data_IF_619432763107
#
_entry.id   IF_619432763107
#
_cell.length_a   1.000
_cell.length_b   1.000
_cell.length_c   1.000
_cell.angle_alpha   90.00
_cell.angle_beta   90.00
_cell.angle_gamma   90.00
#
_symmetry.space_group_name_H-M   'P 1'
#
loop_
_entity.id
_entity.type
_entity.pdbx_description
1 polymer ?
#
# COMPACT_ATOMS: atom_id res chain seq x y z
N UNK A 1 8.65 -18.84 31.98
CA UNK A 1 8.63 -18.94 30.28
C UNK A 1 8.62 -17.20 29.94
N UNK A 2 9.35 -17.33 28.81
CA UNK A 2 9.54 -15.67 28.45
C UNK A 2 8.78 -15.79 26.90
N UNK A 3 7.68 -14.82 26.99
CA UNK A 3 7.09 -15.28 25.59
C UNK A 3 7.97 -13.81 24.37
N UNK A 4 8.00 -14.71 23.40
CA UNK A 4 8.74 -13.82 21.89
C UNK A 4 7.31 -13.43 21.18
N UNK A 5 7.21 -12.44 20.88
CA UNK A 5 6.52 -11.73 20.15
C UNK A 5 6.92 -10.37 18.58
N UNK A 6 6.66 -10.10 17.99
CA UNK A 6 7.28 -10.05 16.98
C UNK A 6 6.49 -8.67 16.22
N UNK A 7 5.40 -7.90 16.53
CA UNK A 7 4.85 -6.44 16.34
C UNK A 7 4.35 -6.41 18.04
N UNK A 8 4.21 -4.85 17.99
CA UNK A 8 3.93 -3.96 18.82
C UNK A 8 2.42 -4.32 19.88
N UNK A 9 1.61 -4.55 18.76
CA UNK A 9 0.35 -4.66 19.19
C UNK A 9 -0.07 -6.51 19.69
N UNK A 10 0.67 -7.10 19.06
CA UNK A 10 0.99 -8.43 20.02
C UNK A 10 1.80 -8.36 21.38
N UNK A 11 2.90 -7.85 21.41
CA UNK A 11 3.33 -7.95 22.60
C UNK A 11 2.23 -7.09 23.89
N UNK A 12 1.87 -6.19 23.04
CA UNK A 12 1.04 -5.00 24.16
C UNK A 12 -0.24 -6.22 24.36
N UNK A 13 -0.71 -6.66 23.55
CA UNK A 13 -2.01 -7.47 23.60
C UNK A 13 -1.38 -8.93 24.61
N UNK A 14 -0.06 -9.30 24.81
CA UNK A 14 0.63 -10.70 25.48
C UNK A 14 0.61 -9.85 27.05
N UNK A 15 1.31 -9.09 26.69
CA UNK A 15 1.65 -8.19 27.99
C UNK A 15 0.50 -7.86 28.92
N UNK A 16 -0.71 -7.74 28.77
CA UNK A 16 -2.00 -7.32 29.34
C UNK A 16 -2.62 -9.15 29.45
N UNK A 17 -2.61 -10.20 28.50
CA UNK A 17 -3.21 -11.67 29.65
C UNK A 17 -2.54 -12.07 29.87
N UNK A 18 -1.35 -12.10 30.17
CA UNK A 18 -0.04 -12.34 31.05
C UNK A 18 -0.48 -11.32 32.80
N UNK A 19 -0.33 -10.36 32.65
CA UNK A 19 -0.79 -9.36 33.72
C UNK A 19 -1.90 -10.01 34.32
N UNK A 20 -3.39 -10.52 33.39
CA UNK A 20 -4.40 -11.03 34.38
C UNK A 20 -3.85 -12.13 35.11
N UNK A 21 -3.35 -13.13 34.11
CA UNK A 21 -3.14 -14.50 35.07
C UNK A 21 -2.28 -14.00 36.07
N UNK A 22 -0.90 -13.53 36.20
CA UNK A 22 -0.19 -13.14 37.52
C UNK A 22 0.42 -12.08 37.65
N UNK A 23 0.09 -11.05 38.61
CA UNK A 23 1.26 -9.89 38.64
C UNK A 23 2.33 -10.02 38.52
N UNK A 24 2.76 -8.90 37.21
CA UNK A 24 4.19 -8.95 37.03
C UNK A 24 4.88 -10.01 36.17
N UNK A 25 3.86 -10.78 35.60
CA UNK A 25 4.38 -11.54 34.27
C UNK A 25 4.50 -11.05 33.05
N UNK A 26 4.01 -9.78 33.24
CA UNK A 26 4.06 -8.68 31.93
C UNK A 26 5.74 -8.89 31.26
N UNK A 27 6.41 -8.53 32.58
CA UNK A 27 7.99 -8.52 32.39
C UNK A 27 8.42 -9.61 31.86
N UNK A 28 7.86 -10.88 31.66
CA UNK A 28 7.89 -12.19 30.72
C UNK A 28 7.80 -11.86 29.89
N UNK A 29 7.23 -10.62 28.78
CA UNK A 29 7.11 -10.63 27.33
C UNK A 29 8.71 -9.21 27.01
N UNK A 30 8.83 -10.33 25.76
CA UNK A 30 9.58 -9.71 24.83
C UNK A 30 9.36 -9.52 23.65
N UNK A 31 9.60 -7.99 23.25
CA UNK A 31 9.08 -7.68 21.86
C UNK A 31 10.32 -7.48 20.80
N UNK A 32 10.47 -8.00 19.87
CA UNK A 32 11.30 -7.90 18.68
C UNK A 32 10.79 -7.16 17.00
N UNK A 33 9.84 -6.16 17.72
CA UNK A 33 9.39 -5.92 16.36
C UNK A 33 10.50 -4.83 15.41
N UNK A 34 11.55 -5.38 14.27
CA UNK A 34 12.26 -5.05 13.89
C UNK A 34 11.72 -4.98 12.29
N UNK A 35 10.44 -4.77 11.89
CA UNK A 35 10.02 -5.17 10.60
C UNK A 35 11.02 -5.79 9.50
N UNK A 36 11.67 -6.86 9.54
CA UNK A 36 12.45 -7.89 9.35
C UNK A 36 12.39 -8.12 7.78
N UNK A 37 10.91 -7.59 7.29
CA UNK A 37 10.34 -8.21 5.99
C UNK A 37 10.45 -7.31 5.07
N UNK A 38 10.94 -5.91 5.35
CA UNK A 38 11.33 -4.83 4.66
C UNK A 38 12.67 -4.59 4.56
N UNK A 39 13.28 -4.13 3.77
CA UNK A 39 14.99 -3.36 4.17
C UNK A 39 15.73 -4.40 4.09
N UNK A 40 17.15 -3.78 4.16
CA UNK A 40 18.65 -4.41 4.41
C UNK A 40 18.83 -5.17 5.63
N UNK A 41 18.94 -6.26 5.28
CA UNK A 41 18.85 -7.41 7.06
C UNK A 41 20.49 -7.79 6.95
N UNK A 42 21.51 -7.54 5.69
CA UNK A 42 22.43 -8.02 6.48
C UNK A 42 23.72 -7.04 6.98
N UNK A 43 23.22 -6.30 7.47
CA UNK A 43 23.82 -5.84 8.98
C UNK A 43 23.53 -6.52 10.47
N UNK A 44 23.77 -5.93 11.21
CA UNK A 44 23.33 -5.55 13.25
C UNK A 44 22.18 -5.73 13.09
N UNK A 45 21.72 -6.34 13.66
CA UNK A 45 19.95 -6.20 14.42
C UNK A 45 19.74 -5.00 14.70
N UNK A 46 20.24 -4.25 15.93
CA UNK A 46 20.49 -3.06 16.46
C UNK A 46 21.60 -1.82 16.04
N UNK A 47 21.63 -2.05 14.24
CA UNK A 47 22.64 -1.43 14.27
C UNK A 47 22.20 -0.17 13.31
N UNK A 48 22.35 1.28 12.74
CA UNK A 48 21.77 2.12 12.15
C UNK A 48 21.04 1.99 11.14
N UNK A 49 21.23 1.14 10.01
CA UNK A 49 20.38 1.05 9.18
C UNK A 49 19.17 0.00 9.52
N UNK A 50 18.82 -1.03 10.23
CA UNK A 50 17.79 -1.48 10.66
C UNK A 50 16.81 -0.19 11.63
N UNK A 51 17.32 0.85 12.42
CA UNK A 51 16.86 1.59 13.04
C UNK A 51 16.17 2.55 12.32
N UNK A 52 17.22 2.99 11.05
CA UNK A 52 16.34 3.70 9.88
C UNK A 52 15.55 3.37 9.25
N UNK A 53 15.04 1.95 9.14
CA UNK A 53 13.83 0.95 8.82
C UNK A 53 12.88 0.43 8.98
N UNK A 54 12.80 0.36 10.79
CA UNK A 54 11.98 0.27 11.63
C UNK A 54 11.30 1.39 11.79
N UNK A 55 12.37 3.05 12.37
CA UNK A 55 11.91 3.71 12.49
C UNK A 55 11.02 5.05 11.21
N UNK A 56 10.78 4.44 9.97
CA UNK A 56 10.60 5.11 8.47
C UNK A 56 8.79 5.62 9.08
N UNK A 57 8.42 4.37 9.53
CA UNK A 57 6.63 4.59 9.95
C UNK A 57 6.22 5.78 11.20
N UNK A 58 7.23 5.95 11.65
CA UNK A 58 6.62 7.23 12.71
C UNK A 58 7.91 8.44 12.14
N UNK A 59 8.32 8.53 10.46
CA UNK A 59 8.45 10.01 10.38
C UNK A 59 7.70 10.25 10.06
N UNK A 60 7.94 12.02 10.08
CA UNK A 60 6.81 13.40 9.09
C UNK A 60 6.90 13.04 7.67
N UNK A 61 7.21 12.55 6.81
CA UNK A 61 6.84 12.02 5.54
C UNK A 61 5.27 11.28 5.67
N UNK A 62 5.34 10.41 7.17
CA UNK A 62 4.39 9.18 7.42
C UNK A 62 3.53 9.65 7.98
N UNK A 63 3.51 11.13 9.36
CA UNK A 63 2.32 11.71 10.30
C UNK A 63 2.90 13.19 10.18
N UNK A 64 2.43 14.10 9.35
CA UNK A 64 2.62 15.63 9.42
C UNK A 64 2.62 16.19 10.77
N UNK A 65 1.44 15.73 11.59
CA UNK A 65 1.20 16.55 12.77
C UNK A 65 1.66 15.89 14.12
N UNK A 66 2.88 14.97 14.25
CA UNK A 66 2.71 14.00 15.73
C UNK A 66 3.97 14.45 15.74
N UNK A 67 4.66 14.23 17.09
CA UNK A 67 6.24 14.22 17.65
C UNK A 67 6.87 13.36 17.20
N UNK A 68 7.47 13.04 15.90
CA UNK A 68 7.75 11.83 15.49
C UNK A 68 9.34 11.70 15.83
N UNK A 69 10.34 12.89 16.19
CA UNK A 69 11.20 12.54 16.71
C UNK A 69 11.71 11.79 18.01
N UNK A 70 10.63 12.07 19.16
CA UNK A 70 11.03 11.75 20.70
C UNK A 70 10.12 10.16 20.59
N UNK A 71 9.47 10.14 19.48
CA UNK A 71 8.44 8.76 19.39
C UNK A 71 9.48 7.68 19.10
N UNK A 72 10.44 8.12 18.14
CA UNK A 72 11.52 7.23 17.31
C UNK A 72 12.81 7.04 18.01
N UNK A 73 13.07 8.24 18.91
CA UNK A 73 14.06 7.44 20.12
C UNK A 73 13.34 7.00 21.47
N UNK A 74 12.36 6.72 21.38
CA UNK A 74 11.70 6.08 22.88
C UNK A 74 11.32 4.79 22.08
N UNK A 75 11.19 4.48 21.22
CA UNK A 75 10.53 3.07 20.67
C UNK A 75 11.82 2.12 20.47
N UNK A 76 12.79 3.08 19.78
CA UNK A 76 14.31 2.18 19.24
C UNK A 76 14.65 1.99 20.50
N UNK A 77 14.96 2.70 21.71
CA UNK A 77 15.53 2.80 23.00
C UNK A 77 14.76 1.09 23.39
N UNK A 78 13.73 1.15 23.42
CA UNK A 78 12.91 0.12 23.71
C UNK A 78 13.02 -1.17 23.17
N UNK A 79 13.35 -0.83 22.07
CA UNK A 79 13.86 -2.33 21.39
C UNK A 79 15.38 -2.70 21.90
N UNK A 80 15.83 -2.00 21.64
CA UNK A 80 17.62 -2.21 22.35
C UNK A 80 17.18 -2.56 23.31
N UNK A 81 16.42 -2.71 24.61
CA UNK A 81 16.22 -3.32 26.18
C UNK A 81 15.62 -4.49 25.89
N UNK A 82 14.62 -4.86 24.83
CA UNK A 82 13.97 -5.54 24.70
C UNK A 82 15.37 -7.19 24.40
N UNK A 83 16.21 -6.91 22.99
CA UNK A 83 17.53 -7.55 23.09
C UNK A 83 18.14 -7.90 24.01
N UNK A 84 18.72 -6.95 24.94
CA UNK A 84 19.43 -6.99 26.06
C UNK A 84 18.66 -7.99 27.11
N UNK A 85 17.49 -8.13 27.10
CA UNK A 85 16.18 -8.54 28.09
C UNK A 85 15.94 -10.23 27.69
N UNK A 86 16.33 -10.18 26.28
CA UNK A 86 16.34 -11.83 25.74
C UNK A 86 17.06 -12.16 25.88
N UNK A 87 18.72 -11.74 25.30
CA UNK A 87 19.76 -12.31 25.96
C UNK A 87 19.87 -12.67 27.21
N UNK A 88 19.83 -12.01 28.11
CA UNK A 88 19.50 -12.14 29.45
C UNK A 88 18.86 -13.37 30.07
N UNK A 89 17.62 -13.36 29.53
CA UNK A 89 16.95 -14.42 30.06
C UNK A 89 17.86 -15.73 29.34
N UNK A 90 18.04 -15.73 27.96
CA UNK A 90 18.65 -16.69 26.85
C UNK A 90 19.67 -17.18 27.66
N UNK A 91 20.75 -16.94 28.23
CA UNK A 91 22.32 -17.05 29.34
C UNK A 91 21.88 -17.85 30.65
N UNK A 92 20.49 -17.09 31.14
CA UNK A 92 20.01 -18.16 32.09
C UNK A 92 19.46 -19.42 31.95
N UNK A 93 19.73 -20.12 30.96
CA UNK A 93 18.58 -21.30 30.42
C UNK A 93 17.17 -20.93 30.66
N UNK A 94 16.15 -19.66 30.52
CA UNK A 94 15.36 -19.91 30.91
C UNK A 94 14.49 -20.31 29.50
N UNK A 95 13.05 -21.12 29.85
CA UNK A 95 12.59 -21.62 28.85
C UNK A 95 11.71 -20.51 28.34
N UNK A 96 12.07 -20.18 26.56
CA UNK A 96 11.64 -19.58 25.64
C UNK A 96 10.05 -20.00 24.56
N UNK A 97 9.26 -19.29 24.60
CA UNK A 97 8.01 -19.67 23.90
C UNK A 97 7.68 -18.52 22.72
N UNK A 98 8.05 -18.99 21.69
CA UNK A 98 7.73 -17.99 20.15
C UNK A 98 6.28 -18.10 19.70
N UNK A 99 5.70 -17.11 19.16
CA UNK A 99 4.65 -16.95 19.07
C UNK A 99 4.80 -16.46 17.75
N UNK A 100 4.48 -17.09 16.36
CA UNK A 100 4.41 -16.05 15.39
C UNK A 100 3.89 -17.09 14.18
N UNK A 101 3.50 -15.94 13.51
CA UNK A 101 2.07 -16.30 12.22
C UNK A 101 2.57 -16.76 11.18
N UNK A 102 1.95 -16.53 9.74
CA UNK A 102 2.06 -16.71 8.19
C UNK A 102 2.38 -15.16 7.85
N UNK A 103 2.88 -13.90 8.58
CA UNK A 103 2.98 -13.29 7.99
C UNK A 103 4.26 -12.72 8.07
N UNK A 104 4.45 -12.17 7.36
CA UNK A 104 6.34 -12.13 6.59
C UNK A 104 7.30 -11.57 7.44
N UNK A 105 6.73 -10.36 8.44
CA UNK A 105 7.44 -9.77 9.44
C UNK A 105 7.90 -10.67 10.49
N UNK A 106 6.50 -11.61 10.97
CA UNK A 106 6.20 -12.41 12.13
C UNK A 106 7.49 -14.21 12.07
N UNK A 107 7.45 -14.06 10.62
CA UNK A 107 8.61 -15.43 9.95
C UNK A 107 9.76 -15.06 10.02
N UNK A 108 9.86 -14.08 9.63
CA UNK A 108 11.37 -12.91 9.47
C UNK A 108 11.89 -12.73 11.19
N UNK A 109 10.97 -12.78 12.07
CA UNK A 109 11.56 -12.40 13.29
C UNK A 109 11.84 -13.98 14.09
N UNK A 110 11.12 -15.06 13.62
CA UNK A 110 10.76 -16.33 13.93
C UNK A 110 12.35 -16.80 14.00
N UNK A 111 12.52 -16.55 12.64
CA UNK A 111 14.42 -17.25 11.90
C UNK A 111 15.25 -16.64 12.45
N UNK A 112 15.40 -15.11 12.64
CA UNK A 112 16.30 -14.23 13.42
C UNK A 112 16.36 -15.01 14.49
N UNK A 113 15.29 -15.07 15.43
CA UNK A 113 14.98 -15.17 16.96
C UNK A 113 15.89 -16.49 17.13
N UNK A 114 15.42 -17.74 15.77
CA UNK A 114 16.28 -19.06 16.05
C UNK A 114 17.41 -18.89 15.52
N UNK A 115 18.26 -17.95 14.97
CA UNK A 115 20.05 -17.29 14.65
C UNK A 115 20.17 -17.02 15.91
N UNK A 116 19.55 -16.04 16.40
CA UNK A 116 20.06 -15.45 18.18
C UNK A 116 20.03 -16.73 18.91
N UNK A 117 19.06 -17.74 19.51
CA UNK A 117 19.14 -18.78 20.19
C UNK A 117 20.15 -20.16 19.60
N UNK A 118 20.75 -19.89 18.83
CA UNK A 118 21.86 -21.09 18.27
C UNK A 118 23.21 -20.91 19.13
N UNK A 119 23.13 -19.53 20.12
CA UNK A 119 24.58 -19.33 20.74
C UNK A 119 23.88 -19.95 22.35
N UNK A 120 22.73 -19.99 22.70
CA UNK A 120 22.63 -20.35 24.15
C UNK A 120 21.76 -21.96 23.97
N UNK A 121 21.69 -22.47 25.41
CA UNK A 121 21.17 -23.81 25.58
C UNK A 121 20.33 -23.54 26.69
N UNK A 122 19.18 -23.35 26.26
CA UNK A 122 17.91 -23.25 26.56
C UNK A 122 16.48 -24.10 26.44
N UNK A 123 15.47 -24.25 27.14
CA UNK A 123 13.96 -25.07 26.43
C UNK A 123 13.44 -24.21 25.39
N UNK A 124 13.46 -24.18 24.14
CA UNK A 124 12.24 -23.39 22.95
C UNK A 124 11.08 -24.06 22.63
N UNK A 125 9.96 -23.31 22.60
CA UNK A 125 8.67 -23.84 22.12
C UNK A 125 8.42 -22.61 21.57
N UNK A 126 7.08 -23.58 20.86
CA UNK A 126 6.83 -22.50 19.81
C UNK A 126 5.27 -22.33 19.65
N UNK A 127 4.34 -21.25 19.52
CA UNK A 127 2.56 -21.43 19.40
C UNK A 127 3.16 -20.46 17.79
N UNK A 128 2.08 -21.34 16.49
CA UNK A 128 1.85 -21.47 15.51
C UNK A 128 0.73 -21.06 15.21
N UNK A 129 0.48 -19.33 14.59
CA UNK A 129 -1.07 -19.26 14.11
C UNK A 129 -1.58 -20.32 13.91
N UNK A 130 -2.78 -20.93 14.21
CA UNK A 130 -3.32 -21.78 13.39
C UNK A 130 -4.23 -21.11 12.01
N UNK A 131 -4.51 -21.99 11.00
CA UNK A 131 -5.12 -21.06 9.47
C UNK A 131 -6.64 -20.73 9.95
N UNK A 132 -7.02 -21.04 10.94
CA UNK A 132 -8.72 -20.68 11.23
C UNK A 132 -8.83 -21.23 12.67
N UNK A 133 -9.68 -19.98 13.18
CA UNK A 133 -10.57 -20.58 14.78
C UNK A 133 -11.99 -20.54 14.28
N UNK A 134 -12.49 -22.21 15.21
CA UNK A 134 -14.11 -21.75 14.82
C UNK A 134 -13.96 -21.36 16.72
N UNK A 135 -15.04 -20.23 16.77
CA UNK A 135 -15.42 -19.23 17.72
C UNK A 135 -16.73 -20.48 17.95
N UNK A 136 -16.86 -20.20 19.38
CA UNK A 136 -18.39 -20.23 19.94
C UNK A 136 -19.58 -20.15 20.26
N UNK A 137 -19.68 -19.36 18.74
CA UNK A 137 -20.85 -18.89 17.78
C UNK A 137 -21.18 -19.53 16.95
N UNK A 138 -20.14 -20.64 16.30
CA UNK A 138 -19.87 -21.26 15.17
C UNK A 138 -19.24 -20.36 13.88
N UNK A 139 -18.66 -19.43 14.39
CA UNK A 139 -18.30 -18.45 13.26
C UNK A 139 -16.53 -19.05 13.44
N UNK A 140 -16.39 -19.04 11.93
CA UNK A 140 -15.00 -19.17 11.32
C UNK A 140 -14.29 -18.00 11.34
N UNK A 141 -13.13 -17.55 12.33
CA UNK A 141 -12.15 -16.60 11.65
C UNK A 141 -10.93 -17.34 11.47
N UNK A 142 -10.24 -16.14 10.81
CA UNK A 142 -9.07 -15.86 10.15
C UNK A 142 -8.62 -15.12 10.69
N UNK A 143 -7.28 -15.71 10.96
CA UNK A 143 -6.24 -14.16 11.45
C UNK A 143 -5.21 -14.39 10.82
N UNK A 144 -4.39 -13.01 10.52
CA UNK A 144 -3.44 -12.72 9.81
C UNK A 144 -2.09 -12.64 10.85
N UNK A 145 -2.46 -12.04 12.17
CA UNK A 145 -1.46 -12.33 13.05
C UNK A 145 -1.51 -12.01 14.19
N UNK A 146 -0.99 -12.42 15.27
CA UNK A 146 -1.45 -12.46 16.56
C UNK A 146 -1.81 -11.03 17.16
N UNK A 147 -1.70 -9.64 16.33
CA UNK A 147 -2.24 -8.44 16.98
C UNK A 147 -3.31 -8.36 16.49
N UNK A 148 -4.49 -9.23 15.80
CA UNK A 148 -5.37 -9.22 15.62
C UNK A 148 -6.76 -10.26 16.39
N UNK A 149 -6.01 -10.60 17.52
CA UNK A 149 -6.36 -12.04 18.57
C UNK A 149 -6.52 -10.69 19.60
N UNK A 150 -7.61 -11.01 20.46
CA UNK A 150 -7.93 -10.19 22.16
C UNK A 150 -7.14 -11.02 22.88
N UNK A 151 -6.28 -10.18 23.72
CA UNK A 151 -6.05 -10.11 24.48
C UNK A 151 -6.20 -11.07 25.42
N UNK A 152 -7.59 -11.61 26.17
CA UNK A 152 -8.74 -12.10 26.71
C UNK A 152 -8.00 -13.61 26.12
N UNK A 153 -8.24 -13.96 24.85
CA UNK A 153 -7.91 -15.49 23.90
C UNK A 153 -6.67 -15.89 23.41
N UNK A 154 -5.89 -15.03 23.95
CA UNK A 154 -4.38 -15.25 23.20
C UNK A 154 -3.36 -16.29 23.97
N UNK A 155 -3.83 -16.27 25.23
CA UNK A 155 -3.70 -17.38 26.14
C UNK A 155 -3.94 -18.57 25.25
N UNK A 156 -4.90 -18.77 25.18
CA UNK A 156 -5.95 -20.25 25.10
C UNK A 156 -4.93 -20.78 23.83
N UNK A 157 -4.78 -19.84 23.32
CA UNK A 157 -3.62 -20.67 21.97
C UNK A 157 -2.34 -21.35 22.74
N UNK A 158 -2.05 -20.96 23.49
CA UNK A 158 -0.54 -22.27 24.09
C UNK A 158 -0.93 -23.56 24.32
N UNK A 159 -2.25 -23.95 24.26
CA UNK A 159 -2.75 -25.46 23.86
C UNK A 159 -2.05 -25.97 23.15
N UNK A 160 -1.54 -24.94 21.62
CA UNK A 160 -0.82 -25.65 20.86
C UNK A 160 0.89 -25.34 20.82
N UNK A 161 1.36 -25.38 21.76
CA UNK A 161 2.77 -25.14 21.89
C UNK A 161 3.05 -26.41 21.23
N UNK A 162 4.39 -26.61 20.82
CA UNK A 162 5.02 -27.63 20.67
C UNK A 162 6.56 -27.15 20.59
N UNK A 163 7.62 -28.39 21.00
CA UNK A 163 8.87 -28.04 21.81
C UNK A 163 9.39 -28.07 20.13
N UNK A 164 10.59 -26.72 20.37
CA UNK A 164 11.31 -26.81 19.04
C UNK A 164 12.85 -27.10 19.21
N UNK A 165 13.19 -28.33 19.08
CA UNK A 165 14.28 -28.91 18.93
C UNK A 165 15.83 -28.11 18.63
N UNK A 166 17.06 -28.24 18.98
CA UNK A 166 17.87 -27.86 18.86
C UNK A 166 18.23 -27.80 17.00
N UNK A 167 17.94 -28.91 16.33
CA UNK A 167 18.25 -29.18 15.00
C UNK A 167 17.15 -28.46 14.04
N UNK A 168 16.12 -28.12 14.76
CA UNK A 168 14.67 -27.27 13.34
C UNK A 168 15.22 -25.73 14.28
N UNK A 169 16.15 -25.51 15.54
CA UNK A 169 16.42 -24.39 15.73
C UNK A 169 17.55 -23.93 14.55
N UNK A 170 18.56 -25.10 14.55
CA UNK A 170 19.94 -24.52 13.61
C UNK A 170 18.98 -24.30 12.00
N UNK A 171 18.23 -25.36 11.77
CA UNK A 171 17.78 -25.12 10.56
C UNK A 171 16.56 -23.66 9.66
N UNK A 172 15.76 -23.08 10.90
CA UNK A 172 15.13 -21.78 10.64
C UNK A 172 16.54 -20.77 10.63
N UNK A 173 17.86 -20.91 11.32
CA UNK A 173 18.89 -20.32 11.80
C UNK A 173 19.26 -20.34 10.08
N UNK A 174 20.05 -21.39 9.26
CA UNK A 174 20.38 -21.33 8.22
C UNK A 174 19.30 -20.84 7.31
N UNK A 175 18.23 -20.94 7.45
CA UNK A 175 17.27 -19.93 5.95
C UNK A 175 17.40 -18.78 6.37
N UNK A 176 17.38 -17.97 7.57
CA UNK A 176 17.62 -16.74 7.76
C UNK A 176 18.80 -16.33 7.35
N UNK A 177 19.63 -17.41 7.54
CA UNK A 177 21.56 -16.58 6.74
C UNK A 177 21.17 -16.58 5.36
N UNK A 178 20.59 -17.81 4.10
CA UNK A 178 20.21 -17.34 3.03
C UNK A 178 19.53 -16.25 2.69
N UNK A 179 18.54 -15.77 3.41
CA UNK A 179 17.67 -14.39 3.31
C UNK A 179 18.98 -13.49 3.26
N UNK A 180 19.54 -13.61 4.41
CA UNK A 180 20.75 -11.94 4.21
C UNK A 180 21.77 -12.36 3.64
N UNK A 181 21.68 -13.67 2.61
CA UNK A 181 23.06 -13.33 1.81
C UNK A 181 21.86 -12.87 0.42
N UNK A 182 21.02 -12.77 0.30
CA UNK A 182 19.78 -12.87 -0.97
C UNK A 182 20.08 -11.48 -0.96
N UNK A 183 19.91 -10.91 0.78
CA UNK A 183 19.29 -9.44 0.94
C UNK A 183 18.47 -8.51 0.07
N UNK A 184 17.23 -8.79 -0.21
CA UNK A 184 16.28 -8.80 -1.39
C UNK A 184 15.52 -7.09 -0.88
N UNK A 185 14.63 -6.36 -1.32
CA UNK A 185 14.47 -5.15 -0.91
C UNK A 185 13.05 -5.58 0.37
N UNK A 186 12.31 -7.03 0.14
CA UNK A 186 11.07 -7.70 0.55
C UNK A 186 11.16 -9.18 0.91
N UNK A 187 10.91 -9.73 1.86
CA UNK A 187 10.76 -10.68 1.88
C UNK A 187 8.63 -10.98 2.14
N UNK A 188 8.49 -12.08 1.18
CA UNK A 188 7.48 -12.53 1.35
C UNK A 188 6.92 -14.05 1.52
N UNK A 189 5.54 -14.64 1.97
CA UNK A 189 5.39 -15.68 2.33
C UNK A 189 4.63 -16.17 1.64
N UNK A 190 5.24 -17.58 0.43
CA UNK A 190 4.93 -17.66 -0.72
C UNK A 190 4.65 -19.35 -0.68
N UNK A 191 3.41 -19.89 -0.83
CA UNK A 191 3.60 -21.55 -0.79
C UNK A 191 3.70 -21.62 0.78
N UNK A 192 3.64 -21.13 1.70
CA UNK A 192 3.93 -21.22 3.03
C UNK A 192 5.74 -21.14 3.56
N UNK A 193 6.46 -20.72 2.41
CA UNK A 193 7.42 -20.66 2.64
C UNK A 193 8.40 -18.95 2.75
N UNK A 194 8.97 -18.81 3.19
CA UNK A 194 9.46 -17.22 3.70
C UNK A 194 10.82 -17.25 2.48
N UNK A 195 10.44 -16.39 1.22
CA UNK A 195 11.35 -15.79 -0.02
C UNK A 195 11.36 -14.31 0.00
N UNK A 196 13.25 -14.06 -0.74
CA UNK A 196 13.23 -13.06 -1.56
C UNK A 196 12.53 -12.65 -2.31
N UNK A 197 12.42 -11.31 -2.36
CA UNK A 197 11.10 -10.50 -3.06
C UNK A 197 11.43 -9.61 -3.99
N UNK A 198 11.43 -8.70 -4.73
CA UNK A 198 11.63 -7.18 -5.60
C UNK A 198 10.92 -6.41 -4.92
N UNK A 199 11.34 -5.05 -4.85
CA UNK A 199 10.08 -4.33 -3.85
C UNK A 199 9.05 -4.04 -4.22
N UNK A 200 8.53 -4.18 -5.53
CA UNK A 200 7.21 -4.46 -6.16
C UNK A 200 6.32 -5.13 -6.13
N UNK A 201 6.66 -6.38 -5.13
CA UNK A 201 6.23 -7.12 -5.28
C UNK A 201 4.40 -7.56 -5.03
N UNK A 202 4.31 -6.21 -4.00
CA UNK A 202 3.11 -6.15 -3.71
C UNK A 202 2.17 -5.13 -4.31
N UNK A 203 2.58 -4.43 -5.77
CA UNK A 203 2.03 -3.09 -6.22
C UNK A 203 1.18 -3.71 -6.92
N UNK A 204 0.89 -5.08 -7.75
CA UNK A 204 -0.28 -5.48 -8.59
C UNK A 204 -1.70 -5.29 -7.33
N UNK A 205 -1.04 -5.35 -5.76
CA UNK A 205 -2.69 -5.75 -5.23
C UNK A 205 -2.83 -4.41 -5.23
N UNK A 206 -2.13 -3.07 -4.64
CA UNK A 206 -2.39 -2.25 -4.72
C UNK A 206 -3.28 -1.46 -6.26
N UNK A 207 -2.52 -1.43 -6.90
CA UNK A 207 -2.57 -1.32 -8.78
C UNK A 207 -4.88 -2.17 -8.87
N UNK A 208 -4.80 -2.86 -8.29
CA UNK A 208 -6.16 -3.60 -8.27
C UNK A 208 -7.55 -2.67 -8.05
N UNK A 209 -6.87 -1.96 -6.94
CA UNK A 209 -7.98 -0.75 -6.31
C UNK A 209 -7.94 0.60 -7.44
N UNK A 210 -7.24 0.75 -7.77
CA UNK A 210 -7.27 1.86 -8.83
C UNK A 210 -8.52 2.45 -9.83
N UNK A 211 -9.15 3.28 -9.53
CA UNK A 211 -10.70 3.54 -9.48
C UNK A 211 -10.15 4.63 -11.03
N UNK A 212 -11.05 4.98 -11.48
CA UNK A 212 -11.44 6.45 -12.95
C UNK A 212 -11.98 7.33 -12.36
N UNK A 213 -12.63 7.85 -10.74
CA UNK A 213 -12.40 8.98 -10.59
C UNK A 213 -11.53 9.03 -9.22
N UNK A 214 -11.02 10.49 -8.73
CA UNK A 214 -10.00 10.38 -8.19
C UNK A 214 -10.63 9.29 -6.39
N UNK A 215 -9.87 9.18 -5.65
CA UNK A 215 -10.06 8.66 -4.52
C UNK A 215 -8.72 8.72 -3.85
N UNK A 216 -8.60 8.28 -2.48
CA UNK A 216 -7.78 8.72 -1.22
C UNK A 216 -6.87 6.95 -1.67
N UNK A 217 -5.70 7.71 -1.01
CA UNK A 217 -4.24 6.46 -0.82
C UNK A 217 -5.15 4.95 -0.23
N UNK A 218 -5.66 5.75 1.01
CA UNK A 218 -6.49 4.62 2.14
C UNK A 218 -7.39 3.56 1.41
N UNK A 219 -8.06 4.02 -0.04
CA UNK A 219 -9.23 3.31 -0.58
C UNK A 219 -8.29 2.09 -1.26
N UNK A 220 -6.79 2.24 -2.09
CA UNK A 220 -5.69 1.46 -2.32
C UNK A 220 -5.52 0.38 -1.51
N UNK A 221 -5.19 0.91 -0.33
CA UNK A 221 -4.46 -0.03 0.74
C UNK A 221 -5.84 -1.18 1.25
N UNK A 222 -6.96 -0.64 1.15
CA UNK A 222 -7.79 -1.14 2.12
C UNK A 222 -8.36 -1.80 0.90
N UNK A 223 -8.29 -1.95 -0.44
CA UNK A 223 -8.58 -2.93 -1.46
C UNK A 223 -7.42 -3.80 -1.14
N UNK A 224 -6.19 -3.92 -1.15
CA UNK A 224 -4.83 -4.56 -1.22
C UNK A 224 -5.29 -6.11 0.18
N UNK A 225 -5.38 -5.20 0.86
CA UNK A 225 -6.05 -5.98 2.65
C UNK A 225 -7.08 -7.25 2.13
N UNK A 226 -7.85 -6.89 1.12
CA UNK A 226 -8.29 -8.39 0.58
C UNK A 226 -7.96 -9.39 0.10
N UNK A 227 -6.94 -9.20 -0.31
CA UNK A 227 -5.62 -10.55 -0.36
C UNK A 227 -5.08 -11.07 0.80
N UNK A 228 -5.26 -10.61 2.12
CA UNK A 228 -4.93 -11.44 3.57
C UNK A 228 -3.77 -11.81 3.21
N UNK A 229 -2.28 -10.67 2.98
CA UNK A 229 -0.56 -11.55 2.50
C UNK A 229 0.43 -11.26 4.17
N UNK A 230 -0.87 -10.76 5.69
CA UNK A 230 -0.51 -10.13 6.66
C UNK A 230 0.85 -9.41 6.75
N UNK A 231 0.48 -8.19 5.50
CA UNK A 231 1.30 -6.94 5.82
C UNK A 231 0.84 -5.70 6.18
N UNK A 232 1.90 -4.96 6.22
CA UNK A 232 1.29 -3.66 7.05
C UNK A 232 0.90 -2.73 6.14
N UNK A 233 0.14 -1.85 6.15
CA UNK A 233 -0.40 -0.42 5.67
C UNK A 233 0.68 0.30 4.83
N UNK A 234 1.92 0.67 5.76
CA UNK A 234 2.84 1.07 5.79
C UNK A 234 3.76 0.83 4.42
N UNK A 235 3.73 -0.94 3.99
CA UNK A 235 4.02 -1.33 2.59
C UNK A 235 3.49 -1.11 1.83
N UNK A 236 1.59 -1.43 1.93
CA UNK A 236 0.72 -0.69 0.82
C UNK A 236 1.13 0.67 0.07
N UNK A 237 1.23 1.76 1.21
CA UNK A 237 1.59 2.92 1.36
C UNK A 237 2.78 3.15 0.16
N UNK A 238 4.33 2.21 0.39
CA UNK A 238 5.32 2.68 -0.21
C UNK A 238 4.86 2.15 -1.59
N UNK A 239 3.96 0.75 -2.10
CA UNK A 239 3.27 0.79 -3.53
C UNK A 239 2.50 1.83 -3.81
N UNK A 240 2.28 2.18 -3.29
CA UNK A 240 1.08 3.61 -3.58
C UNK A 240 2.16 4.70 -3.90
N UNK A 241 3.17 4.87 -3.25
CA UNK A 241 4.19 5.94 -3.56
C UNK A 241 5.21 5.56 -4.70
N UNK A 242 5.22 4.33 -5.06
CA UNK A 242 6.33 3.84 -6.21
C UNK A 242 5.52 4.05 -7.31
N UNK A 243 4.23 3.55 -7.24
CA UNK A 243 2.81 3.93 -8.52
C UNK A 243 2.68 5.56 -8.79
N UNK A 244 2.99 6.06 -7.68
CA UNK A 244 3.16 8.08 -8.08
C UNK A 244 4.37 8.52 -8.88
N UNK A 245 5.57 7.50 -8.47
CA UNK A 245 6.67 7.83 -8.58
C UNK A 245 7.23 7.48 -10.24
N UNK A 246 6.94 6.22 -10.44
CA UNK A 246 6.96 5.87 -11.69
C UNK A 246 5.51 6.29 -12.79
N UNK A 247 4.94 7.35 -11.98
CA UNK A 247 4.07 8.36 -13.37
C UNK A 247 2.66 7.34 -13.55
N UNK A 248 2.34 6.61 -12.85
CA UNK A 248 1.10 5.76 -12.78
C UNK A 248 -0.20 6.43 -12.34
N UNK A 249 -0.05 7.37 -10.88
CA UNK A 249 -0.65 7.86 -10.15
C UNK A 249 -0.04 9.39 -10.21
N UNK A 250 -0.98 10.27 -10.04
CA UNK A 250 -0.47 11.38 -9.80
C UNK A 250 -1.53 12.00 -8.31
N UNK A 251 -0.53 13.04 -7.53
CA UNK A 251 -1.23 13.75 -6.43
C UNK A 251 -2.15 14.85 -6.78
N UNK A 252 -3.50 14.70 -6.61
CA UNK A 252 -4.39 15.34 -7.01
C UNK A 252 -4.32 16.74 -6.05
N UNK A 253 -4.31 16.50 -4.72
CA UNK A 253 -4.66 16.33 -3.70
C UNK A 253 -3.30 16.24 -2.30
N UNK A 254 -2.88 16.91 -1.33
CA UNK A 254 -2.26 16.61 -0.30
C UNK A 254 -2.32 17.52 0.89
N UNK A 255 -2.84 18.69 0.33
CA UNK A 255 -3.22 19.58 1.82
C UNK A 255 -3.34 19.34 2.96
N UNK A 256 -3.37 19.79 3.91
CA UNK A 256 -4.04 19.69 4.97
C UNK A 256 -4.45 18.02 5.84
N UNK A 257 -3.07 17.22 5.19
CA UNK A 257 -3.51 15.74 5.63
C UNK A 257 -2.57 15.63 6.49
N UNK A 258 -3.65 14.42 7.87
CA UNK A 258 -2.94 14.10 8.60
C UNK A 258 -1.76 13.28 8.56
N UNK A 259 -1.86 12.04 7.48
CA UNK A 259 -1.01 10.88 7.13
C UNK A 259 -1.47 10.88 5.86
N UNK A 260 -0.31 10.35 5.24
CA UNK A 260 -0.27 9.62 3.67
C UNK A 260 -1.47 9.22 3.13
N UNK A 261 -1.87 8.21 3.87
CA UNK A 261 -2.93 7.10 3.22
C UNK A 261 -4.38 8.35 2.98
N UNK A 262 -4.22 9.75 3.40
CA UNK A 262 -5.70 11.01 3.12
C UNK A 262 -5.06 11.16 1.94
N UNK A 263 -4.35 10.74 1.06
CA UNK A 263 -3.44 12.31 -0.44
C UNK A 263 -5.03 11.29 -1.54
N UNK A 264 -5.24 13.08 -1.80
CA UNK A 264 -6.07 12.46 -2.76
C UNK A 264 -5.32 12.05 -4.16
N UNK A 265 -5.47 10.99 -4.88
CA UNK A 265 -4.72 10.41 -6.09
C UNK A 265 -5.98 10.01 -7.18
N UNK A 266 -5.22 10.38 -8.74
CA UNK A 266 -5.81 9.61 -9.60
C UNK A 266 -4.83 8.68 -10.32
N UNK A 267 -5.64 8.30 -11.59
CA UNK A 267 -4.76 8.23 -13.09
C UNK A 267 -4.12 8.73 -13.63
N UNK A 268 -2.47 8.73 -14.56
CA UNK A 268 -1.66 9.57 -14.63
C UNK A 268 -2.25 9.92 -16.30
N UNK A 269 -2.88 8.92 -16.97
CA UNK A 269 -3.68 8.41 -17.78
C UNK A 269 -4.80 9.80 -17.31
N UNK A 270 -4.58 10.96 -18.16
CA UNK A 270 -5.75 12.07 -18.37
C UNK A 270 -7.25 11.14 -18.76
N UNK A 271 -7.67 12.07 -18.00
CA UNK A 271 -9.60 11.46 -18.55
C UNK A 271 -10.08 12.40 -19.26
N UNK A 272 -9.40 12.47 -20.47
CA UNK A 272 -9.25 13.64 -21.38
C UNK A 272 -10.70 13.08 -22.48
N UNK A 273 -11.49 13.30 -22.19
CA UNK A 273 -12.73 13.73 -23.23
C UNK A 273 -12.49 13.34 -24.86
N UNK A 274 -13.06 12.93 -25.87
CA UNK A 274 -12.78 12.84 -27.24
C UNK A 274 -12.52 14.76 -27.84
N UNK A 275 -12.73 15.53 -26.53
CA UNK A 275 -12.61 16.88 -27.16
C UNK A 275 -11.42 17.24 -26.78
N UNK A 276 -10.69 16.59 -25.39
CA UNK A 276 -9.44 17.46 -25.29
C UNK A 276 -9.66 17.93 -24.11
N UNK A 277 -10.73 18.02 -23.58
CA UNK A 277 -11.10 18.73 -22.27
C UNK A 277 -10.97 17.45 -21.20
N UNK A 278 -9.77 17.61 -19.84
CA UNK A 278 -9.92 16.95 -18.99
C UNK A 278 -11.04 16.63 -17.98
N UNK A 279 -11.90 15.62 -17.81
CA UNK A 279 -13.04 15.65 -17.30
C UNK A 279 -12.76 15.83 -15.83
N UNK A 280 -11.72 15.55 -14.79
CA UNK A 280 -11.49 16.05 -14.03
C UNK A 280 -11.33 17.43 -13.44
N UNK A 281 -10.87 18.12 -14.39
CA UNK A 281 -11.00 19.63 -14.11
C UNK A 281 -12.50 20.44 -14.15
N UNK A 282 -13.36 19.51 -14.43
CA UNK A 282 -15.09 19.98 -14.43
C UNK A 282 -15.61 20.10 -13.69
N UNK A 283 -15.97 20.85 -12.40
CA UNK A 283 -17.00 20.83 -11.51
C UNK A 283 -18.18 20.06 -11.60
N UNK A 284 -18.61 19.91 -13.23
CA UNK A 284 -19.79 19.22 -13.10
C UNK A 284 -19.48 17.45 -12.95
N UNK A 285 -18.42 16.90 -13.14
CA UNK A 285 -18.14 15.76 -13.23
C UNK A 285 -17.95 14.94 -12.13
N UNK A 286 -18.60 13.67 -11.70
CA UNK A 286 -18.75 12.78 -10.73
C UNK A 286 -20.39 13.86 -10.14
N UNK A 287 -20.34 14.94 -10.34
CA UNK A 287 -22.39 15.32 -9.80
C UNK A 287 -22.91 14.82 -10.59
N UNK A 288 -23.01 16.15 -12.28
CA UNK A 288 -24.29 15.96 -12.91
C UNK A 288 -23.40 15.88 -14.39
N UNK A 289 -22.62 15.45 -14.51
CA UNK A 289 -21.71 14.69 -15.37
C UNK A 289 -20.91 13.27 -15.13
N UNK A 290 -21.02 12.50 -15.93
CA UNK A 290 -19.91 10.97 -15.98
C UNK A 290 -18.63 10.85 -17.10
N UNK A 291 -18.74 12.14 -17.83
CA UNK A 291 -17.91 11.50 -18.76
C UNK A 291 -18.50 11.17 -19.85
N UNK A 292 -17.65 11.86 -21.26
CA UNK A 292 -18.65 12.07 -22.44
C UNK A 292 -18.67 10.51 -22.92
N UNK A 293 -18.09 9.46 -22.41
CA UNK A 293 -18.16 7.97 -23.10
C UNK A 293 -19.34 7.52 -22.26
N UNK A 294 -18.95 7.40 -21.09
CA UNK A 294 -20.75 6.90 -20.33
C UNK A 294 -21.53 7.40 -20.62
N UNK A 295 -21.36 8.84 -20.85
CA UNK A 295 -23.14 9.57 -21.02
C UNK A 295 -23.51 9.26 -22.45
N UNK A 296 -22.84 8.63 -23.16
CA UNK A 296 -23.03 8.32 -25.02
C UNK A 296 -23.01 10.31 -25.52
N UNK A 297 -22.06 11.16 -25.25
CA UNK A 297 -22.11 12.34 -26.01
C UNK A 297 -23.10 13.11 -25.03
N UNK A 298 -23.49 13.08 -24.14
CA UNK A 298 -24.51 13.70 -23.37
C UNK A 298 -24.22 14.93 -22.05
N UNK A 299 -22.76 15.27 -22.20
CA UNK A 299 -22.57 16.35 -21.47
C UNK A 299 -23.55 17.06 -20.68
N UNK A 300 -23.29 17.55 -19.22
CA UNK A 300 -24.29 18.45 -18.41
C UNK A 300 -24.72 19.75 -19.34
N UNK A 301 -23.81 20.52 -19.48
CA UNK A 301 -24.68 21.52 -20.33
C UNK A 301 -25.54 21.38 -21.82
N UNK A 302 -25.67 20.64 -22.03
CA UNK A 302 -25.99 19.97 -23.64
C UNK A 302 -27.78 20.35 -23.05
N UNK A 303 -28.49 20.25 -22.27
CA UNK A 303 -29.34 20.49 -21.47
C UNK A 303 -29.93 21.86 -22.02
N UNK A 304 -28.82 22.59 -22.08
CA UNK A 304 -28.94 24.11 -22.14
C UNK A 304 -29.32 24.72 -24.12
N UNK A 305 -28.95 23.41 -24.81
CA UNK A 305 -28.02 23.77 -26.18
C UNK A 305 -29.89 23.56 -27.67
N UNK A 306 -30.15 22.26 -27.30
CA UNK A 306 -31.19 21.83 -27.97
C UNK A 306 -30.74 20.61 -28.85
N UNK A 307 -29.92 20.39 -28.34
CA UNK A 307 -28.67 19.39 -29.10
C UNK A 307 -29.03 17.68 -28.80
N UNK A 308 -29.31 16.80 -29.41
CA UNK A 308 -29.44 15.83 -28.76
C UNK A 308 -27.74 14.75 -28.60
N UNK A 309 -26.88 15.55 -28.84
CA UNK A 309 -25.39 14.99 -28.57
C UNK A 309 -24.41 16.24 -29.11
N UNK A 310 -23.31 15.88 -28.11
CA UNK A 310 -22.69 16.82 -28.03
C UNK A 310 -21.66 16.78 -30.00
N UNK A 311 -21.70 18.03 -30.24
CA UNK A 311 -21.50 17.73 -31.56
C UNK A 311 -20.08 17.60 -32.11
N UNK A 312 -19.00 17.60 -31.27
CA UNK A 312 -17.55 17.03 -31.17
C UNK A 312 -17.60 15.45 -30.91
N UNK A 313 -18.19 14.82 -29.89
CA UNK A 313 -18.50 13.52 -29.86
C UNK A 313 -19.23 12.58 -31.02
N UNK A 314 -20.76 13.23 -31.39
CA UNK A 314 -21.39 12.99 -32.46
C UNK A 314 -20.38 12.83 -34.21
N UNK A 315 -19.52 13.76 -34.27
CA UNK A 315 -18.60 13.73 -35.03
C UNK A 315 -17.29 12.76 -34.95
N UNK A 316 -16.54 12.71 -34.35
CA UNK A 316 -15.13 12.13 -33.48
C UNK A 316 -15.65 10.82 -33.37
N UNK A 317 -16.52 10.40 -32.76
CA UNK A 317 -17.14 8.82 -31.83
C UNK A 317 -17.81 8.54 -32.32
N UNK A 318 -19.05 8.63 -32.93
CA UNK A 318 -20.35 7.92 -33.60
C UNK A 318 -20.05 8.45 -35.51
N UNK A 319 -19.65 9.26 -35.44
CA UNK A 319 -19.12 9.14 -37.40
C UNK A 319 -17.65 8.77 -37.73
N UNK A 320 -16.66 8.98 -36.94
CA UNK A 320 -15.62 8.57 -37.28
C UNK A 320 -14.82 6.77 -36.65
N UNK A 321 -15.60 7.10 -35.08
CA UNK A 321 -14.42 5.97 -34.88
C UNK A 321 -14.08 5.99 -34.12
N UNK A 322 -13.15 7.27 -34.06
CA UNK A 322 -12.05 7.96 -33.31
C UNK A 322 -12.14 8.03 -31.55
N UNK A 323 -11.52 7.74 -31.22
CA UNK A 323 -11.20 7.94 -29.47
C UNK A 323 -10.84 9.29 -29.34
N UNK A 324 -10.37 10.23 -30.09
CA UNK A 324 -10.23 11.23 -29.69
C UNK A 324 -10.34 12.25 -30.92
N UNK A 325 -10.79 13.41 -30.53
CA UNK A 325 -11.08 14.51 -32.44
C UNK A 325 -9.66 15.13 -33.14
N UNK A 326 -8.69 14.83 -32.29
CA UNK A 326 -7.19 15.25 -32.47
C UNK A 326 -6.64 14.09 -33.69
N UNK A 327 -7.43 12.89 -33.99
CA UNK A 327 -6.90 12.13 -34.84
C UNK A 327 -7.79 12.43 -36.05
N UNK A 328 -8.34 13.46 -35.91
CA UNK A 328 -8.86 14.17 -37.60
C UNK A 328 -7.79 15.21 -38.11
N UNK A 329 -6.39 15.19 -37.21
CA UNK A 329 -5.30 15.78 -38.10
C UNK A 329 -4.69 14.41 -38.91
N UNK A 330 -4.52 13.06 -38.46
CA UNK A 330 -3.89 12.38 -38.91
C UNK A 330 -4.61 11.88 -40.22
N UNK A 331 -6.14 11.71 -40.29
CA UNK A 331 -7.30 11.02 -41.07
C UNK A 331 -6.91 12.20 -42.08
N UNK A 332 -6.29 13.67 -42.12
CA UNK A 332 -6.29 14.92 -43.23
C UNK A 332 -5.25 14.77 -43.85
N UNK A 333 -4.18 14.61 -42.63
CA UNK A 333 -2.63 14.18 -43.59
C UNK A 333 -2.79 13.07 -44.31
N UNK A 334 -3.39 11.69 -44.23
CA UNK A 334 -3.60 10.68 -45.27
C UNK A 334 -3.90 10.75 -46.28
N UNK A 335 -5.32 12.21 -46.44
CA UNK A 335 -6.13 12.19 -47.24
C UNK A 335 -5.62 13.66 -48.27
N UNK A 336 -4.60 13.99 -47.43
CA UNK A 336 -4.52 15.82 -48.14
C UNK A 336 -3.07 16.11 -48.61
N UNK A 337 -1.79 15.16 -47.40
CA UNK A 337 -0.92 15.81 -47.53
C UNK A 337 -0.72 16.81 -45.82
N UNK A 338 0.40 17.47 -45.75
CA UNK A 338 0.92 18.10 -44.81
C UNK A 338 -0.16 19.39 -44.21
N UNK A 339 -0.71 18.86 -43.21
CA UNK A 339 -1.51 19.92 -42.92
C UNK A 339 -1.08 21.10 -42.66
N UNK A 340 -1.99 22.46 -42.61
CA UNK A 340 -1.04 23.68 -42.15
C UNK A 340 -1.25 23.70 -40.44
N UNK A 341 -0.67 24.35 -40.01
CA UNK A 341 -0.62 25.00 -38.56
C UNK A 341 -1.83 25.23 -38.04
N UNK A 342 -2.61 24.47 -36.82
CA UNK A 342 -3.53 25.14 -36.47
C UNK A 342 -5.25 24.86 -37.17
N UNK A 343 -4.66 23.63 -38.14
CA UNK A 343 -6.78 22.76 -38.68
C UNK A 343 -7.51 22.45 -37.32
N UNK A 344 -6.69 22.12 -36.35
CA UNK A 344 -7.71 22.11 -35.17
C UNK A 344 -8.35 22.86 -34.51
N UNK A 345 -7.74 24.19 -34.44
CA UNK A 345 -8.63 24.84 -34.09
C UNK A 345 -8.77 25.86 -34.44
N UNK A 346 -9.15 25.87 -35.97
CA UNK A 346 -10.23 26.16 -37.27
C UNK A 346 -11.29 25.14 -37.24
N UNK A 347 -11.79 24.30 -36.07
CA UNK A 347 -12.79 23.48 -36.29
C UNK A 347 -13.70 23.85 -35.84
N UNK A 348 -14.94 24.63 -36.40
CA UNK A 348 -16.12 25.54 -35.62
C UNK A 348 -16.91 24.21 -34.63
N UNK A 349 -17.02 23.01 -34.47
CA UNK A 349 -17.63 22.36 -33.55
C UNK A 349 -17.44 22.73 -32.49
N UNK A 350 -15.85 23.25 -31.92
CA UNK A 350 -16.15 23.90 -30.49
C UNK A 350 -16.53 24.61 -30.47
N UNK A 351 -16.39 25.93 -31.29
CA UNK A 351 -17.32 27.03 -30.72
C UNK A 351 -19.05 27.18 -30.54
N UNK A 352 -19.45 25.64 -31.18
CA UNK A 352 -20.36 25.25 -31.42
C UNK A 352 -20.81 24.37 -30.11
N UNK A 353 -19.88 24.02 -29.58
CA UNK A 353 -20.01 22.89 -28.24
C UNK A 353 -19.45 23.85 -27.33
N UNK A 354 -19.90 23.21 -26.02
CA UNK A 354 -19.74 24.02 -24.83
C UNK A 354 -20.87 24.90 -23.68
N UNK A 355 -20.06 24.41 -22.39
CA UNK A 355 -21.30 25.50 -21.81
C UNK A 355 -21.45 26.61 -22.31
N UNK A 356 -21.82 27.86 -22.01
CA UNK A 356 -22.03 29.26 -21.51
C UNK A 356 -20.65 30.02 -21.43
N UNK A 357 -20.29 30.46 -22.06
CA UNK A 357 -18.99 31.45 -21.04
C UNK A 357 -18.38 32.78 -22.51
N UNK A 358 -17.52 33.22 -21.62
CA UNK A 358 -16.47 34.49 -22.23
C UNK A 358 -16.23 34.18 -23.70
N UNK A 359 -15.89 34.87 -24.45
CA UNK A 359 -14.96 34.63 -25.79
C UNK A 359 -13.40 34.41 -24.91
N UNK A 360 -13.17 35.01 -23.77
CA UNK A 360 -11.45 34.38 -23.66
C UNK A 360 -11.58 33.32 -22.68
N UNK A 361 -12.81 32.88 -21.76
CA UNK A 361 -12.67 31.74 -21.34
C UNK A 361 -12.15 30.61 -22.66
N UNK A 362 -13.37 30.86 -23.94
CA UNK A 362 -13.36 29.88 -24.68
C UNK A 362 -11.92 29.88 -25.32
N UNK A 363 -11.31 30.69 -25.41
CA UNK A 363 -9.94 30.59 -26.27
C UNK A 363 -9.09 30.10 -25.25
N UNK A 364 -8.69 30.32 -23.95
CA UNK A 364 -7.85 29.61 -23.02
C UNK A 364 -8.37 28.09 -22.72
N UNK A 365 -9.85 27.57 -23.01
CA UNK A 365 -10.26 26.42 -22.78
C UNK A 365 -10.11 25.56 -24.24
N UNK A 366 -9.94 25.76 -25.12
CA UNK A 366 -9.57 25.54 -26.64
C UNK A 366 -8.03 25.25 -26.40
N UNK A 367 -7.47 26.22 -25.68
CA UNK A 367 -5.72 26.27 -26.13
C UNK A 367 -5.41 24.50 -25.20
N UNK A 368 -5.99 24.74 -23.66
CA UNK A 368 -5.87 23.39 -22.84
C UNK A 368 -6.60 22.00 -24.00
N UNK A 369 -7.17 22.05 -24.54
CA UNK A 369 -7.76 21.19 -25.07
C UNK A 369 -7.11 20.76 -26.12
N UNK A 370 -6.44 21.79 -26.75
CA UNK A 370 -5.72 20.71 -28.62
C UNK A 370 -4.18 20.85 -27.59
N UNK A 371 -3.54 21.24 -26.93
CA UNK A 371 -2.32 20.75 -26.15
C UNK A 371 -2.62 19.33 -25.06
N UNK A 372 -3.65 18.84 -24.86
CA UNK A 372 -3.83 17.80 -24.75
C UNK A 372 -4.40 16.79 -25.82
N UNK A 373 -4.71 17.23 -27.11
CA UNK A 373 -5.21 16.52 -28.22
C UNK A 373 -3.58 16.16 -28.65
N UNK A 374 -2.79 17.14 -28.92
CA UNK A 374 -1.29 17.01 -29.11
C UNK A 374 -0.45 16.03 -28.39
N UNK A 375 -0.74 15.67 -27.01
CA UNK A 375 -0.12 14.75 -26.57
C UNK A 375 -0.96 13.18 -26.78
N UNK A 376 -2.24 13.21 -26.45
CA UNK A 376 -2.86 11.77 -26.73
C UNK A 376 -2.52 11.19 -28.09
N UNK A 377 -1.92 12.38 -29.53
CA UNK A 377 -1.75 11.80 -30.77
C UNK A 377 -0.48 11.28 -30.87
N UNK A 378 0.87 10.98 -29.53
CA UNK A 378 1.96 10.72 -29.76
C UNK A 378 1.65 9.27 -28.55
N UNK A 379 0.54 9.43 -28.22
CA UNK A 379 0.59 8.12 -27.70
C UNK A 379 0.09 7.56 -27.95
#
# INVERSE_FOLDING_TARGET
MIEILFAESEAGSMKFARSMQKRGSADQVVELSFDLDVGDISGELCGEARKAQCLKKYSAARWRDCDTIEQQKEKWNSLLEQVERFKAYAAKGEAMRIWYSTAPYSMCGFYQVCLMLTEYDCPVSVVKMPEYVVRSDQNIVIYQSWGEVVHTDMLDFAKDEKPLGKMEVGYYADLWKELVKENAPLRAVVNGRLISVPADFYDFMVEGGIRERPFRAVELVSYAFRYQMGVSDDLFLESVQRLIDDGRLVVVDDEDIEWDGERLLRRAETMVSCCGLDCLECEAYGKTCQGCDKTKGKPFWLKGTGDKTCRVYRCCVERKSFSHCGKCMLHKYIQQGTPEADFMAACNRYELSGPKMSKEEKAKRLAKQLMRLKKLLHQ
#
